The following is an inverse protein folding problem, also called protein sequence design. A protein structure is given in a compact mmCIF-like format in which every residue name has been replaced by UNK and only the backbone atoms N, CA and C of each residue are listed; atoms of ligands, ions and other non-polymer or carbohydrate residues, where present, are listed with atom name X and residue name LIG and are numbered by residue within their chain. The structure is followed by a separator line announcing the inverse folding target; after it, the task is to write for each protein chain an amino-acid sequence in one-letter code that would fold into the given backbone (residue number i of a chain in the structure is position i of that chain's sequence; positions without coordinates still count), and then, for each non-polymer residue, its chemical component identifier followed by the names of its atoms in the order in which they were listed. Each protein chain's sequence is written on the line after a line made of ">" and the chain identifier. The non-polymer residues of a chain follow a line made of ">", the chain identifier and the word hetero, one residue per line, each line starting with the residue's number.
data_IF_117211677033
#
_entry.id   IF_117211677033
#
_cell.length_a   1.000
_cell.length_b   1.000
_cell.length_c   1.000
_cell.angle_alpha   90.00
_cell.angle_beta   90.00
_cell.angle_gamma   90.00
#
_symmetry.space_group_name_H-M   'P 1'
#
loop_
_entity.id
_entity.type
_entity.pdbx_description
1 polymer ?
#
# COMPACT_ATOMS: atom_id res chain seq x y z
N UNK A 1 -30.52 11.44 17.32
CA UNK A 1 -29.71 11.06 16.28
C UNK A 1 -30.89 10.49 15.02
N UNK A 2 -30.72 10.56 13.83
CA UNK A 2 -31.28 10.12 13.01
C UNK A 2 -31.13 8.60 12.62
N UNK A 3 -31.72 7.91 12.53
CA UNK A 3 -31.17 6.23 12.76
C UNK A 3 -30.45 5.87 11.20
N UNK A 4 -30.78 6.79 9.95
CA UNK A 4 -30.00 6.69 8.64
C UNK A 4 -28.51 6.79 9.49
N UNK A 5 -28.26 7.95 10.21
CA UNK A 5 -26.68 7.93 10.04
C UNK A 5 -25.95 6.66 10.90
N UNK A 6 -26.63 6.15 11.97
CA UNK A 6 -26.44 4.84 12.49
C UNK A 6 -26.16 3.76 11.54
N UNK A 7 -26.87 3.29 10.96
CA UNK A 7 -27.48 2.23 9.86
C UNK A 7 -26.26 2.65 8.80
N UNK A 8 -26.01 3.71 8.24
CA UNK A 8 -24.66 3.94 7.04
C UNK A 8 -23.32 3.91 7.77
N UNK A 9 -23.47 4.03 8.98
CA UNK A 9 -21.71 4.39 10.05
C UNK A 9 -21.73 2.29 10.49
N UNK A 10 -22.68 1.78 10.45
CA UNK A 10 -22.83 0.36 10.83
C UNK A 10 -22.45 -0.46 9.52
N UNK A 11 -22.58 0.00 8.47
CA UNK A 11 -22.88 -0.86 7.31
C UNK A 11 -21.24 -0.57 7.13
N UNK A 12 -20.27 1.17 7.18
CA UNK A 12 -19.54 1.36 6.48
C UNK A 12 -18.17 0.28 7.29
N UNK A 13 -18.63 0.26 9.20
CA UNK A 13 -17.49 -0.01 10.16
C UNK A 13 -17.64 -2.31 9.70
N UNK A 14 -18.59 -2.94 9.04
CA UNK A 14 -18.85 -4.36 8.76
C UNK A 14 -17.63 -4.37 7.06
N UNK A 15 -18.31 -3.45 6.49
CA UNK A 15 -17.31 -3.20 5.42
C UNK A 15 -16.04 -2.92 5.33
N UNK A 16 -15.28 -2.96 6.22
CA UNK A 16 -13.79 -2.49 7.03
C UNK A 16 -13.39 -3.52 7.24
N UNK A 17 -14.39 -4.07 8.15
CA UNK A 17 -13.97 -5.31 9.33
C UNK A 17 -13.38 -6.74 7.79
N UNK A 18 -13.86 -6.93 6.87
CA UNK A 18 -13.89 -7.48 5.29
C UNK A 18 -12.95 -7.32 5.01
N UNK A 19 -12.12 -6.13 5.19
CA UNK A 19 -11.12 -5.39 3.99
C UNK A 19 -9.78 -6.02 4.77
N UNK A 20 -9.22 -6.69 3.90
CA UNK A 20 -7.57 -6.82 4.08
C UNK A 20 -6.19 -5.84 3.78
N UNK A 21 -5.75 -4.91 5.01
CA UNK A 21 -4.50 -4.04 4.01
C UNK A 21 -3.78 -3.62 5.38
N UNK A 22 -2.82 -3.05 4.53
CA UNK A 22 -1.63 -2.91 5.78
C UNK A 22 -1.00 -1.22 5.04
N UNK A 23 -0.61 -0.41 6.00
CA UNK A 23 -0.45 0.81 5.77
C UNK A 23 0.74 1.34 6.21
N UNK A 24 1.65 2.05 5.64
CA UNK A 24 3.10 2.35 5.70
C UNK A 24 2.72 4.19 5.89
N UNK A 25 3.09 4.38 6.93
CA UNK A 25 3.11 5.50 7.16
C UNK A 25 4.19 6.76 6.86
N UNK A 26 4.69 7.68 6.46
CA UNK A 26 5.86 8.81 6.70
C UNK A 26 6.94 7.95 5.95
N UNK A 27 6.63 7.05 4.99
CA UNK A 27 7.88 6.83 4.15
C UNK A 27 8.86 8.04 3.09
N UNK A 28 9.96 7.97 3.58
CA UNK A 28 10.54 9.07 3.10
C UNK A 28 11.19 8.73 1.21
N UNK A 29 9.96 8.31 1.03
CA UNK A 29 10.47 8.04 -0.93
C UNK A 29 9.31 9.33 -1.50
N UNK A 30 9.97 10.08 -2.19
CA UNK A 30 9.23 10.68 -2.81
C UNK A 30 7.15 9.58 -3.57
N UNK A 31 6.27 10.42 -3.51
CA UNK A 31 5.08 9.49 -4.29
C UNK A 31 5.36 9.03 -5.12
N UNK A 32 5.91 10.15 -6.23
CA UNK A 32 6.01 9.80 -7.79
C UNK A 32 6.97 8.43 -8.00
N UNK A 33 7.71 8.31 -7.68
CA UNK A 33 8.80 7.59 -7.55
C UNK A 33 7.95 6.18 -7.04
N UNK A 34 7.59 6.33 -5.24
CA UNK A 34 6.60 5.17 -5.19
C UNK A 34 5.61 4.59 -6.30
N UNK A 35 5.23 5.56 -6.91
CA UNK A 35 3.81 5.15 -7.76
C UNK A 35 4.35 4.49 -8.78
N UNK A 36 5.63 4.70 -9.48
CA UNK A 36 6.09 3.56 -10.62
C UNK A 36 5.87 2.48 -10.15
N UNK A 37 6.47 2.30 -8.97
CA UNK A 37 7.17 0.62 -8.51
C UNK A 37 5.02 -0.07 -8.24
N UNK A 38 4.15 0.46 -7.67
CA UNK A 38 2.99 0.07 -7.45
C UNK A 38 2.36 -0.07 -8.43
N UNK A 39 2.43 0.60 -9.50
CA UNK A 39 1.57 0.00 -10.56
C UNK A 39 2.22 -0.76 -11.31
N UNK A 40 2.98 -1.03 -11.02
CA UNK A 40 3.07 -2.89 -11.52
C UNK A 40 2.96 -4.27 -10.65
N UNK A 41 2.35 -3.56 -9.40
CA UNK A 41 2.32 -4.45 -8.97
C UNK A 41 0.94 -5.34 -8.70
N UNK A 42 -0.27 -4.27 -9.21
CA UNK A 42 -1.27 -3.77 -9.47
C UNK A 42 -1.89 -5.36 -10.05
N UNK A 43 -3.14 -5.69 -9.85
CA UNK A 43 -3.85 -7.16 -10.38
C UNK A 43 -2.87 -8.42 -10.53
N UNK A 44 -1.97 -8.52 -9.58
CA UNK A 44 -0.95 -9.42 -9.74
C UNK A 44 -1.14 -10.33 -8.71
N UNK A 45 -1.15 -11.67 -8.71
CA UNK A 45 -1.21 -12.82 -7.52
C UNK A 45 0.28 -12.46 -6.80
N UNK A 46 -0.16 -12.64 -5.40
CA UNK A 46 1.14 -12.40 -4.43
C UNK A 46 2.98 -13.29 -4.41
N UNK A 47 2.81 -13.83 -5.35
CA UNK A 47 3.52 -14.98 -5.29
C UNK A 47 4.59 -13.89 -6.44
N UNK A 48 4.25 -13.84 -8.12
CA UNK A 48 4.42 -12.71 -8.62
C UNK A 48 4.82 -11.26 -7.79
N UNK A 49 4.13 -11.03 -7.37
CA UNK A 49 4.77 -9.36 -7.11
C UNK A 49 5.31 -9.36 -6.01
N UNK A 50 6.05 -10.10 -4.98
CA UNK A 50 7.36 -10.73 -4.27
C UNK A 50 8.22 -10.68 -5.42
N UNK A 51 8.42 -11.66 -6.25
CA UNK A 51 8.85 -11.96 -7.00
C UNK A 51 9.87 -10.65 -7.99
N UNK A 52 8.69 -9.78 -8.47
CA UNK A 52 8.93 -8.72 -9.16
C UNK A 52 9.68 -7.35 -8.13
N UNK A 53 9.18 -7.47 -6.79
CA UNK A 53 9.99 -6.27 -5.86
C UNK A 53 11.21 -6.83 -5.68
N UNK A 54 11.42 -8.02 -5.34
CA UNK A 54 12.62 -9.10 -4.77
C UNK A 54 13.71 -8.72 -5.81
N UNK A 55 13.52 -8.87 -7.35
CA UNK A 55 14.51 -8.11 -8.22
C UNK A 55 14.52 -6.67 -9.11
N UNK A 56 13.91 -6.64 -8.14
CA UNK A 56 13.62 -4.91 -9.10
C UNK A 56 14.99 -3.96 -7.85
N UNK A 57 15.52 -3.24 -9.01
CA UNK A 57 16.59 -2.52 -7.98
C UNK A 57 16.03 -1.31 -7.37
N UNK A 58 14.85 -0.93 -7.52
CA UNK A 58 14.23 0.24 -6.95
C UNK A 58 14.17 0.35 -5.24
N UNK A 59 14.95 1.62 -4.76
CA UNK A 59 14.38 1.41 -3.20
C UNK A 59 13.42 1.43 -2.77
N UNK A 60 12.26 1.91 -3.80
CA UNK A 60 11.02 1.67 -3.53
C UNK A 60 10.46 0.20 -3.21
N UNK A 61 10.59 -0.20 -3.77
CA UNK A 61 10.92 -2.25 -4.13
C UNK A 61 10.85 -2.81 -2.56
N UNK A 62 12.07 -2.10 -1.86
CA UNK A 62 11.94 -2.80 -0.59
C UNK A 62 11.21 -2.37 0.07
N UNK A 63 10.57 -1.46 0.44
CA UNK A 63 9.50 -0.60 1.09
C UNK A 63 8.47 -1.01 0.99
N UNK A 64 8.33 -1.82 -0.16
CA UNK A 64 6.79 -2.59 -0.62
C UNK A 64 6.93 -3.71 -0.52
N UNK A 65 7.89 -4.85 -0.70
CA UNK A 65 7.99 -5.69 -0.18
C UNK A 65 7.68 -6.44 1.16
N UNK A 66 8.46 -5.43 2.05
CA UNK A 66 8.04 -5.34 3.40
C UNK A 66 6.57 -5.47 3.86
N UNK A 67 5.94 -4.18 3.24
CA UNK A 67 4.45 -3.96 3.38
C UNK A 67 3.96 -5.12 3.05
N UNK A 68 3.66 -5.23 1.95
CA UNK A 68 3.00 -6.97 1.53
C UNK A 68 3.41 -7.88 1.62
N UNK A 69 4.29 -8.27 2.56
CA UNK A 69 4.51 -9.19 3.57
C UNK A 69 3.90 -9.36 5.12
N UNK A 70 3.69 -7.83 5.83
CA UNK A 70 2.71 -7.72 6.78
C UNK A 70 1.41 -7.53 6.11
N UNK A 71 0.77 -7.34 4.82
CA UNK A 71 -0.79 -7.50 4.57
C UNK A 71 -0.82 -8.96 4.17
N UNK A 72 -0.08 -9.65 3.69
CA UNK A 72 -0.06 -11.32 4.23
C UNK A 72 -0.17 -11.62 5.50
N UNK A 73 0.59 -11.35 6.32
CA UNK A 73 0.52 -11.81 7.99
C UNK A 73 -0.86 -10.68 8.24
N UNK A 74 -1.24 -9.81 7.55
CA UNK A 74 -2.70 -9.75 8.32
C UNK A 74 -4.04 -10.24 7.60
N UNK A 75 -3.74 -10.97 6.75
CA UNK A 75 -4.77 -11.67 5.98
C UNK A 75 -5.22 -12.96 6.50
N UNK A 76 -3.78 -13.77 7.14
CA UNK A 76 -3.49 -14.52 8.03
C UNK A 76 -4.05 -14.84 8.98
N UNK A 77 -3.99 -14.12 9.87
CA UNK A 77 -4.40 -13.80 11.24
C UNK A 77 -5.93 -13.22 11.20
N UNK A 78 -6.60 -12.85 9.71
CA UNK A 78 -8.29 -12.91 9.63
C UNK A 78 -8.61 -14.13 9.35
N UNK A 79 -8.20 -14.98 8.58
CA UNK A 79 -8.52 -15.81 8.09
C UNK A 79 -7.41 -17.18 8.55
N UNK A 80 -7.01 -17.61 9.77
CA UNK A 80 -6.35 -18.72 10.07
C UNK A 80 -6.97 -20.16 9.55
N UNK A 81 -8.00 -20.34 8.92
CA UNK A 81 -8.73 -21.38 8.45
C UNK A 81 -7.87 -21.87 6.63
N UNK A 82 -7.87 -20.55 6.46
CA UNK A 82 -7.74 -20.79 5.29
C UNK A 82 -6.25 -20.59 4.51
N UNK A 83 -5.65 -21.70 4.27
CA UNK A 83 -4.27 -21.69 2.85
C UNK A 83 -4.23 -20.21 2.23
N UNK A 84 -2.84 -20.00 1.84
CA UNK A 84 -2.79 -18.77 1.30
C UNK A 84 -2.54 -19.24 -0.13
N UNK A 85 -2.28 -20.46 -0.49
CA UNK A 85 -1.83 -20.66 -2.06
C UNK A 85 -3.61 -21.10 -2.36
N UNK A 86 -4.28 -21.82 -1.67
CA UNK A 86 -5.73 -21.85 -1.89
C UNK A 86 -6.25 -20.65 -2.13
N UNK A 87 -6.08 -19.66 -1.49
CA UNK A 87 -7.14 -18.27 -1.48
C UNK A 87 -7.32 -17.50 -2.80
N UNK A 88 -5.35 -17.91 -3.58
CA UNK A 88 -5.43 -16.96 -4.67
C UNK A 88 -5.36 -15.44 -4.43
N UNK A 89 -4.34 -15.51 -3.59
CA UNK A 89 -4.53 -14.02 -3.14
C UNK A 89 -3.90 -12.93 -4.21
N UNK A 90 -4.84 -11.87 -4.64
CA UNK A 90 -4.16 -11.17 -5.56
C UNK A 90 -4.42 -9.27 -4.46
N UNK A 91 -3.19 -8.34 -5.29
CA UNK A 91 -3.12 -7.29 -4.98
C UNK A 91 -4.80 -6.06 -5.49
N UNK A 92 -5.22 -6.13 -4.84
CA UNK A 92 -6.52 -5.51 -5.33
C UNK A 92 -6.11 -3.55 -5.69
N UNK A 93 -5.92 -3.01 -4.88
CA UNK A 93 -4.89 -2.05 -4.90
C UNK A 93 -3.87 -1.34 -4.00
N UNK A 94 -3.50 -0.23 -4.87
CA UNK A 94 -2.05 -0.02 -3.94
C UNK A 94 -2.18 2.10 -3.59
N UNK A 95 -2.59 2.16 -3.25
CA UNK A 95 -2.88 3.88 -2.62
C UNK A 95 -1.41 4.49 -2.45
N UNK A 96 -1.05 5.60 -2.87
CA UNK A 96 0.22 5.99 -2.81
C UNK A 96 -0.42 7.56 -2.50
N UNK A 97 0.04 7.84 -1.07
CA UNK A 97 -0.94 9.45 -0.76
C UNK A 97 0.69 10.69 -0.53
N UNK A 98 0.43 11.43 -0.67
CA UNK A 98 1.35 12.40 -0.09
C UNK A 98 1.57 12.62 0.84
N UNK A 99 2.61 12.48 1.71
CA UNK A 99 2.39 12.88 3.14
C UNK A 99 3.76 14.61 3.44
N UNK A 100 3.94 14.35 4.46
CA UNK A 100 4.86 15.85 4.90
C UNK A 100 5.72 16.08 4.14
N UNK A 101 5.96 16.87 3.85
CA UNK A 101 7.57 17.37 3.22
C UNK A 101 8.77 18.07 4.14
N UNK A 102 9.98 17.88 3.80
CA UNK A 102 10.93 18.15 4.79
C UNK A 102 11.50 19.19 3.87
N UNK A 103 11.46 21.19 3.73
CA UNK A 103 12.10 21.76 3.05
C UNK A 103 13.53 22.19 3.43
N UNK A 104 14.21 22.21 2.74
CA UNK A 104 15.53 22.66 2.58
C UNK A 104 16.17 23.73 1.61
N UNK A 105 17.52 24.37 2.26
CA UNK A 105 18.03 25.19 1.05
C UNK A 105 18.69 24.34 0.65
N UNK A 106 19.49 25.06 -1.19
CA UNK A 106 20.77 25.31 -1.72
C UNK A 106 21.07 26.06 -1.87
N UNK A 107 22.21 26.42 -1.86
CA UNK A 107 22.77 27.61 -2.02
C UNK A 107 23.14 27.95 -3.48
N UNK A 108 22.92 29.00 -4.48
CA UNK A 108 23.10 29.39 -5.84
C UNK A 108 23.49 30.52 -5.53
N UNK A 109 24.60 31.21 -7.00
CA UNK A 109 25.20 32.22 -7.20
C UNK A 109 24.48 33.72 -6.81
N UNK A 110 24.99 34.39 -6.60
CA UNK A 110 24.69 35.82 -6.15
C UNK A 110 23.66 35.75 -5.04
N UNK A 111 24.12 35.25 -3.85
CA UNK A 111 23.09 34.77 -2.69
C UNK A 111 21.85 35.04 -2.79
N UNK A 112 21.86 34.37 -3.83
CA UNK A 112 19.97 33.12 -3.76
C UNK A 112 20.23 32.07 -3.31
N UNK A 113 19.07 31.46 -3.00
CA UNK A 113 18.94 29.88 -2.48
C UNK A 113 17.69 29.48 -3.14
N UNK A 114 18.31 28.44 -3.67
CA UNK A 114 17.05 27.04 -4.37
C UNK A 114 15.76 26.27 -3.40
N UNK A 115 15.08 26.44 -3.37
CA UNK A 115 14.19 25.31 -2.37
C UNK A 115 14.33 23.71 -2.65
N UNK A 116 14.82 22.90 -1.57
CA UNK A 116 14.48 21.48 -1.79
C UNK A 116 13.29 21.03 -1.34
N UNK A 117 12.50 19.97 -1.72
CA UNK A 117 11.53 19.46 -0.88
C UNK A 117 11.86 18.14 -0.97
N UNK A 118 12.30 17.31 0.16
CA UNK A 118 12.12 16.30 0.42
C UNK A 118 10.80 15.59 0.79
N UNK A 119 10.17 15.07 -0.29
CA UNK A 119 8.77 14.57 -0.20
C UNK A 119 8.53 13.02 0.55
N UNK A 120 7.98 12.94 1.05
CA UNK A 120 7.26 11.59 1.55
C UNK A 120 6.12 11.04 1.52
N UNK A 121 5.62 9.85 1.68
CA UNK A 121 4.33 9.43 1.44
C UNK A 121 3.99 8.93 2.35
N UNK A 122 2.60 8.07 2.19
CA UNK A 122 2.27 6.99 2.84
C UNK A 122 1.20 5.89 1.68
N UNK A 123 1.84 4.82 1.58
CA UNK A 123 1.58 3.76 1.31
C UNK A 123 0.58 2.47 2.13
N UNK A 124 -0.65 2.36 1.26
CA UNK A 124 -2.26 1.37 1.78
C UNK A 124 -2.23 0.47 0.31
N UNK A 125 -1.74 -0.98 1.28
CA UNK A 125 -2.34 -2.15 0.47
C UNK A 125 -3.54 -2.75 0.20
N UNK A 126 -4.27 -3.19 -0.13
CA UNK A 126 -5.20 -3.78 -0.02
C UNK A 126 -5.39 -5.03 -0.66
N UNK A 127 -5.52 -6.17 0.00
CA UNK A 127 -5.80 -7.65 -0.70
C UNK A 127 -6.73 -8.02 -0.54
N UNK A 128 -7.18 -8.63 -2.02
CA UNK A 128 -8.18 -9.49 -2.19
C UNK A 128 -8.23 -10.99 -2.38
N UNK A 129 -8.82 -11.88 -2.16
CA UNK A 129 -8.57 -13.61 -2.06
C UNK A 129 -10.09 -13.62 -3.74
N UNK A 130 -9.34 -14.28 -4.12
CA UNK A 130 -9.80 -14.62 -5.49
C UNK A 130 -10.33 -16.34 -5.24
N UNK A 131 -11.70 -16.45 -4.77
CA UNK A 131 -11.95 -17.86 -4.56
C UNK A 131 -12.41 -18.45 -5.61
N UNK A 132 -10.90 -18.90 -6.20
CA UNK A 132 -11.33 -20.15 -7.13
C UNK A 132 -12.69 -20.68 -7.25
N UNK A 133 -13.69 -20.40 -7.87
CA UNK A 133 -14.76 -21.00 -7.95
C UNK A 133 -14.50 -22.48 -9.29
N UNK A 134 -14.24 -23.66 -7.90
CA UNK A 134 -14.17 -24.96 -8.82
C UNK A 134 -15.59 -24.85 -9.16
N UNK A 135 -15.65 -24.52 -10.63
CA UNK A 135 -16.19 -25.55 -11.57
C UNK A 135 -16.18 -26.76 -11.41
#
# INVERSE_FOLDING_TARGET
>A
MGNRKKISAEKLKEAKKNIVFAKLNNCPISPRKMRLVADQLIGHKIDKAISILKFSPKEASIKLEKLLLSAISNWQAKNESEDIEKAGLLIKEIRVDSAGMLKRLRTAPQGRAHRIRKRSNHVTIVLESKKLELK
#
